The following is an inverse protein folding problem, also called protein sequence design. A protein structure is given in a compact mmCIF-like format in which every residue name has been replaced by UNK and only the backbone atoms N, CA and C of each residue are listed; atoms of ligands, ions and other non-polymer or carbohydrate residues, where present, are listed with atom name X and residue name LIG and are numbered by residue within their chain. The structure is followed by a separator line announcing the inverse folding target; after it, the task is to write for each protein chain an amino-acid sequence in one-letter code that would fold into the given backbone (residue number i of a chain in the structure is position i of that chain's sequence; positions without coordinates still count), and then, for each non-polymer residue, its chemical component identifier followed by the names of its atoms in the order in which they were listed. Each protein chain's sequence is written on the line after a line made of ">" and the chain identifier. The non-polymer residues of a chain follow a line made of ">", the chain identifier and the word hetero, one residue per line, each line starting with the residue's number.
data_IF_695256166582
#
_entry.id   IF_695256166582
#
_cell.length_a   1.000
_cell.length_b   1.000
_cell.length_c   1.000
_cell.angle_alpha   90.00
_cell.angle_beta   90.00
_cell.angle_gamma   90.00
#
_symmetry.space_group_name_H-M   'P 1'
#
loop_
_entity.id
_entity.type
_entity.pdbx_description
1 polymer ?
#
# COMPACT_ATOMS: atom_id res chain seq x y z
N UNK A 1 -9.74 18.47 -4.08
CA UNK A 1 -9.29 19.90 -3.96
C UNK A 1 -8.34 20.17 -4.97
N UNK A 2 -8.29 20.93 -6.16
CA UNK A 2 -6.86 21.55 -7.08
C UNK A 2 -6.83 22.76 -6.81
N UNK A 3 -5.98 22.74 -6.64
CA UNK A 3 -5.37 24.83 -6.49
C UNK A 3 -4.33 24.88 -7.16
N UNK A 4 -4.30 25.35 -8.37
CA UNK A 4 -3.25 25.72 -9.56
C UNK A 4 -2.48 24.43 -9.45
N UNK A 5 -1.09 24.57 -8.68
CA UNK A 5 0.17 23.43 -8.71
C UNK A 5 -0.19 22.67 -7.58
N UNK A 6 -0.94 22.06 -6.99
CA UNK A 6 -1.32 22.02 -5.92
C UNK A 6 -2.67 20.97 -5.97
N UNK A 7 -2.63 19.60 -5.83
CA UNK A 7 -3.75 18.95 -5.85
C UNK A 7 -3.92 17.90 -4.37
N UNK A 8 -5.19 17.74 -4.09
CA UNK A 8 -5.00 16.97 -2.32
C UNK A 8 -6.49 16.41 -2.44
N UNK A 9 -7.07 15.37 -1.95
CA UNK A 9 -7.77 14.80 -1.58
C UNK A 9 -7.51 13.40 -0.09
N UNK A 10 -9.30 13.65 0.16
CA UNK A 10 -9.06 12.76 1.15
C UNK A 10 -10.84 11.67 1.15
N UNK A 11 -10.67 10.57 1.16
CA UNK A 11 -11.70 9.87 1.40
C UNK A 11 -11.73 8.93 2.43
N UNK A 12 -12.96 8.36 2.67
CA UNK A 12 -12.90 7.59 4.44
C UNK A 12 -14.63 6.63 4.15
N UNK A 13 -14.50 5.60 4.41
CA UNK A 13 -15.68 4.71 4.14
C UNK A 13 -15.23 3.87 5.66
N UNK A 14 -16.33 3.84 6.18
CA UNK A 14 -16.74 2.82 7.26
C UNK A 14 -18.32 1.99 6.88
N UNK A 15 -18.08 0.37 7.48
CA UNK A 15 -19.14 -0.47 7.43
C UNK A 15 -19.60 -0.66 8.65
N UNK A 16 -20.51 -0.30 9.19
CA UNK A 16 -20.92 -0.99 10.54
C UNK A 16 -21.46 -2.72 10.57
N UNK A 17 -20.90 -3.54 10.89
CA UNK A 17 -21.04 -4.80 11.43
C UNK A 17 -22.54 -5.04 12.32
N UNK A 18 -23.84 -5.48 11.84
CA UNK A 18 -24.63 -5.91 12.28
C UNK A 18 -24.63 -6.89 12.60
N UNK A 19 -23.24 -8.22 12.65
CA UNK A 19 -23.60 -9.42 12.76
C UNK A 19 -23.77 -9.24 14.34
N UNK A 20 -24.71 -10.14 14.87
CA UNK A 20 -24.90 -10.30 16.43
C UNK A 20 -23.76 -10.60 17.31
N UNK A 21 -23.15 -9.48 17.90
CA UNK A 21 -21.83 -9.85 18.87
C UNK A 21 -21.92 -10.41 19.87
N UNK A 22 -23.37 -11.15 20.04
CA UNK A 22 -24.01 -11.77 21.63
C UNK A 22 -23.45 -13.35 21.73
N UNK A 23 -23.48 -14.32 20.23
CA UNK A 23 -23.07 -15.41 20.59
C UNK A 23 -21.67 -15.54 20.70
N UNK A 24 -21.33 -15.82 22.26
CA UNK A 24 -20.04 -16.34 22.95
C UNK A 24 -19.16 -17.67 22.35
N UNK A 25 -19.79 -18.05 21.04
CA UNK A 25 -19.10 -19.09 20.59
C UNK A 25 -17.87 -18.24 19.52
N UNK A 26 -16.97 -18.81 19.81
CA UNK A 26 -15.11 -18.00 19.80
C UNK A 26 -15.13 -17.83 18.00
N UNK A 27 -16.04 -17.80 17.35
CA UNK A 27 -15.36 -17.92 15.32
C UNK A 27 -15.76 -16.95 14.78
N UNK A 28 -16.23 -16.08 15.24
CA UNK A 28 -16.98 -14.60 14.42
C UNK A 28 -17.22 -13.23 15.25
N UNK A 29 -16.14 -12.96 15.63
CA UNK A 29 -16.14 -11.57 16.40
C UNK A 29 -15.52 -10.47 15.32
N UNK A 30 -16.45 -10.73 14.32
CA UNK A 30 -16.39 -9.42 13.61
C UNK A 30 -16.74 -8.00 14.10
N UNK A 31 -15.57 -6.98 13.82
CA UNK A 31 -15.95 -5.96 14.00
C UNK A 31 -16.51 -4.85 12.65
N UNK A 32 -16.51 -3.55 12.71
CA UNK A 32 -16.77 -2.57 11.90
C UNK A 32 -15.50 -2.26 11.35
N UNK A 33 -15.44 -2.41 9.48
CA UNK A 33 -14.34 -2.12 9.06
C UNK A 33 -14.46 -0.59 8.54
N UNK A 34 -13.13 -0.09 8.72
CA UNK A 34 -12.66 1.15 8.02
C UNK A 34 -11.80 1.66 7.17
N UNK A 35 -11.77 2.10 6.33
CA UNK A 35 -10.76 2.17 5.18
C UNK A 35 -10.85 3.93 4.91
N UNK A 36 -9.06 4.53 5.21
CA UNK A 36 -9.23 6.07 5.11
C UNK A 36 -8.05 6.24 3.85
N UNK A 37 -8.18 7.72 3.12
CA UNK A 37 -6.81 7.72 2.24
C UNK A 37 -6.94 9.50 2.41
N UNK A 38 -5.55 9.59 2.41
CA UNK A 38 -5.58 11.18 2.07
C UNK A 38 -4.27 10.99 1.06
N UNK A 39 -4.09 11.73 0.52
CA UNK A 39 -3.27 12.21 -0.48
C UNK A 39 -2.56 13.80 -0.89
N UNK A 40 -1.77 14.10 -1.35
CA UNK A 40 -1.11 15.63 -1.85
C UNK A 40 -0.33 15.51 -2.80
N UNK A 41 -0.08 16.22 -3.91
CA UNK A 41 0.25 16.36 -4.56
C UNK A 41 0.75 17.80 -5.19
N UNK A 42 2.23 17.91 -5.19
CA UNK A 42 2.40 19.36 -5.70
C UNK A 42 2.96 19.22 -7.35
N UNK A 43 2.75 19.73 -8.44
CA UNK A 43 3.66 19.92 -9.23
C UNK A 43 4.43 21.54 -9.36
N UNK A 44 5.34 21.19 -9.99
CA UNK A 44 6.46 22.59 -10.44
C UNK A 44 7.28 22.60 -11.45
N UNK A 45 6.40 23.11 -12.57
CA UNK A 45 7.58 23.05 -13.59
C UNK A 45 7.50 21.24 -14.04
N UNK A 46 8.62 21.11 -14.40
CA UNK A 46 8.91 19.58 -14.98
C UNK A 46 9.02 18.59 -13.34
N UNK A 47 8.89 19.11 -12.29
CA UNK A 47 8.99 18.11 -11.24
C UNK A 47 7.50 17.77 -10.36
N UNK A 48 7.03 16.76 -10.22
CA UNK A 48 5.83 17.05 -9.32
C UNK A 48 6.79 16.01 -8.24
N UNK A 49 5.85 15.53 -7.20
CA UNK A 49 5.78 15.17 -5.68
C UNK A 49 4.40 15.02 -5.34
N UNK A 50 4.61 13.60 -4.55
CA UNK A 50 3.28 12.81 -4.51
C UNK A 50 3.33 12.61 -2.87
N UNK A 51 2.71 12.77 -2.12
CA UNK A 51 2.61 11.74 -0.60
C UNK A 51 1.26 11.26 -0.59
N UNK A 52 1.14 9.87 0.38
CA UNK A 52 -0.24 9.81 0.40
C UNK A 52 -0.22 8.63 1.62
N UNK A 53 -0.99 8.67 2.87
CA UNK A 53 -1.38 8.23 3.90
C UNK A 53 -2.52 7.28 3.94
N UNK A 54 -2.59 6.10 3.91
CA UNK A 54 -3.88 4.73 3.56
C UNK A 54 -3.94 3.98 4.91
N UNK A 55 -5.15 3.91 5.68
CA UNK A 55 -5.25 3.25 6.61
C UNK A 55 -6.23 2.02 6.72
N UNK A 56 -6.38 0.81 6.93
CA UNK A 56 -7.14 -0.36 6.29
C UNK A 56 -7.39 -1.09 8.08
N UNK A 57 -8.89 -1.15 8.42
CA UNK A 57 -8.82 -2.26 8.98
C UNK A 57 -10.49 -2.96 8.78
N UNK A 58 -9.58 -4.26 8.40
CA UNK A 58 -10.76 -5.15 7.52
C UNK A 58 -11.91 -5.43 9.27
N UNK A 59 -12.11 -5.53 9.60
CA UNK A 59 -13.03 -5.45 11.00
C UNK A 59 -12.57 -6.74 11.36
N UNK A 60 -11.99 -7.56 11.37
CA UNK A 60 -11.45 -8.76 11.46
C UNK A 60 -10.89 -9.42 13.03
N UNK A 61 -11.45 -10.07 13.90
CA UNK A 61 -10.62 -10.64 14.95
C UNK A 61 -9.54 -11.62 15.14
N UNK A 62 -9.40 -11.83 14.18
CA UNK A 62 -8.48 -13.52 14.51
C UNK A 62 -7.39 -12.75 13.64
N UNK A 63 -6.02 -12.37 14.49
CA UNK A 63 -4.97 -12.55 13.87
C UNK A 63 -4.10 -12.78 12.87
N UNK A 64 -3.43 -12.18 11.88
CA UNK A 64 -2.98 -13.10 11.04
C UNK A 64 -1.19 -14.16 11.12
N UNK A 65 -0.97 -14.89 10.89
CA UNK A 65 0.68 -15.59 11.25
C UNK A 65 1.14 -15.09 9.62
N UNK A 66 2.61 -14.82 10.06
CA UNK A 66 3.37 -13.96 8.97
C UNK A 66 3.33 -15.10 7.57
N UNK A 67 3.01 -16.78 7.78
CA UNK A 67 2.83 -17.60 7.17
C UNK A 67 1.34 -17.49 6.17
N UNK A 68 0.63 -16.39 6.41
CA UNK A 68 -0.78 -16.79 5.94
C UNK A 68 -1.11 -15.12 5.57
N UNK A 69 -0.55 -14.35 6.22
CA UNK A 69 -0.93 -12.50 5.91
C UNK A 69 -0.57 -12.64 4.32
N UNK A 70 0.51 -12.86 3.53
CA UNK A 70 0.23 -13.19 2.14
C UNK A 70 -1.13 -13.59 1.07
N UNK A 71 -1.73 -14.92 2.32
CA UNK A 71 -2.83 -14.96 1.14
C UNK A 71 -4.19 -14.62 2.06
N UNK A 72 -4.72 -13.88 2.93
CA UNK A 72 -5.13 -13.64 3.84
C UNK A 72 -5.61 -11.72 4.34
N UNK A 73 -4.96 -11.38 3.44
CA UNK A 73 -4.78 -9.67 4.42
C UNK A 73 -6.28 -9.28 4.68
N UNK A 74 -7.22 -9.45 4.10
CA UNK A 74 -8.66 -9.51 4.15
C UNK A 74 -9.44 -9.85 5.22
N UNK A 75 -8.48 -11.58 5.61
CA UNK A 75 -9.38 -12.24 6.91
C UNK A 75 -8.22 -11.85 8.08
N UNK A 76 -6.84 -11.57 8.18
CA UNK A 76 -6.71 -11.16 9.13
C UNK A 76 -6.58 -9.98 10.07
N UNK A 77 -6.83 -10.48 11.46
CA UNK A 77 -6.97 -9.31 12.87
C UNK A 77 -6.33 -7.77 12.54
N UNK A 78 -6.35 -7.14 13.27
CA UNK A 78 -5.38 -5.56 13.28
C UNK A 78 -5.77 -4.51 11.88
N UNK A 79 -4.67 -3.81 11.74
CA UNK A 79 -4.70 -2.93 10.64
C UNK A 79 -3.67 -2.88 9.78
N UNK A 80 -3.53 -2.47 8.40
CA UNK A 80 -3.08 -1.82 7.30
C UNK A 80 -2.69 -0.53 7.78
N UNK A 81 -1.52 0.14 7.32
CA UNK A 81 -1.01 1.42 7.13
C UNK A 81 0.05 1.77 5.96
N UNK A 82 -0.30 2.62 5.36
CA UNK A 82 0.74 2.73 3.95
C UNK A 82 0.98 4.29 3.86
N UNK A 83 2.05 4.40 4.12
CA UNK A 83 2.85 5.23 3.76
C UNK A 83 3.47 5.55 2.47
N UNK A 84 2.98 6.31 1.77
CA UNK A 84 3.46 6.50 -0.17
C UNK A 84 4.06 7.81 0.18
N UNK A 85 5.45 7.73 -0.59
CA UNK A 85 6.42 8.63 -1.46
C UNK A 85 6.32 8.76 -2.60
N UNK A 86 6.18 9.86 -3.50
CA UNK A 86 7.07 9.66 -4.88
C UNK A 86 7.25 10.76 -5.04
N UNK A 87 8.32 11.10 -6.35
CA UNK A 87 9.07 12.47 -7.19
C UNK A 87 8.81 11.66 -8.69
N UNK A 88 8.52 12.70 -9.30
CA UNK A 88 8.54 12.94 -11.07
C UNK A 88 9.41 13.63 -11.53
N UNK A 89 9.97 13.33 -12.98
CA UNK A 89 10.91 14.25 -13.71
C UNK A 89 10.58 14.54 -14.97
N UNK A 90 9.99 15.33 -15.77
CA UNK A 90 10.26 15.20 -17.23
C UNK A 90 11.76 16.33 -17.72
N UNK A 91 12.65 15.33 -17.52
CA UNK A 91 13.84 15.05 -18.14
C UNK A 91 13.33 16.49 -19.82
N UNK A 92 12.66 15.96 -20.27
CA UNK A 92 12.58 17.22 -21.59
C UNK A 92 10.98 16.44 -22.00
N UNK A 93 10.41 16.35 -23.67
CA UNK A 93 9.06 16.33 -24.08
C UNK A 93 9.00 14.96 -24.51
N UNK A 94 10.20 14.68 -24.14
CA UNK A 94 10.13 12.55 -24.45
C UNK A 94 10.06 11.84 -23.50
N UNK A 95 10.92 12.08 -22.17
CA UNK A 95 11.88 11.43 -21.48
C UNK A 95 11.55 11.82 -20.25
N UNK A 96 10.50 11.06 -19.14
CA UNK A 96 10.21 10.97 -17.85
C UNK A 96 11.09 9.99 -17.06
N UNK A 97 11.15 10.40 -15.61
CA UNK A 97 11.63 9.53 -14.57
C UNK A 97 11.28 9.63 -13.33
N UNK A 98 10.71 8.44 -12.43
CA UNK A 98 10.16 8.84 -11.41
C UNK A 98 10.85 7.72 -10.47
N UNK A 99 10.62 8.06 -8.99
CA UNK A 99 10.87 7.01 -7.89
C UNK A 99 9.83 7.28 -6.94
N UNK A 100 9.20 5.57 -6.67
CA UNK A 100 8.58 5.70 -5.53
C UNK A 100 8.93 5.14 -4.10
N UNK A 101 8.52 5.22 -3.16
CA UNK A 101 8.73 4.49 -1.72
C UNK A 101 7.38 4.35 -1.29
N UNK A 102 7.23 3.26 -0.85
CA UNK A 102 5.75 2.67 0.18
C UNK A 102 6.40 2.02 0.92
N UNK A 103 5.62 2.11 2.37
CA UNK A 103 6.03 1.28 3.39
C UNK A 103 4.61 0.87 3.76
N UNK A 104 4.17 -0.04 3.89
CA UNK A 104 2.93 -0.62 4.72
C UNK A 104 3.21 -1.43 5.98
N UNK A 105 2.87 -1.21 6.51
CA UNK A 105 2.89 -1.26 8.27
C UNK A 105 1.67 -2.39 8.66
N UNK A 106 1.79 -3.47 8.83
CA UNK A 106 0.63 -4.44 9.57
C UNK A 106 0.71 -4.33 10.80
N UNK A 107 -0.36 -3.68 11.80
CA UNK A 107 -0.36 -3.80 12.99
C UNK A 107 -1.40 -5.21 13.52
N UNK A 108 -0.71 -6.03 13.80
CA UNK A 108 -1.39 -7.49 14.27
C UNK A 108 -2.66 -6.79 15.19
N UNK A 109 -3.94 -7.21 15.50
CA UNK A 109 -4.77 -7.51 16.85
C UNK A 109 -3.89 -8.15 17.45
N UNK A 110 -4.23 -8.35 19.16
CA UNK A 110 -3.95 -9.38 19.71
C UNK A 110 -5.28 -10.07 19.61
N UNK A 111 -4.85 -11.53 19.79
CA UNK A 111 -5.99 -12.19 19.90
C UNK A 111 -6.80 -11.97 21.30
N UNK A 112 -8.02 -12.14 21.62
CA UNK A 112 -8.75 -11.40 22.43
C UNK A 112 -9.28 -13.06 23.25
N UNK A 113 -8.74 -13.99 23.08
CA UNK A 113 -8.70 -15.46 24.17
C UNK A 113 -7.46 -15.99 24.30
N UNK A 114 -6.31 -15.53 24.44
CA UNK A 114 -5.07 -16.09 25.69
C UNK A 114 -4.09 -15.37 26.27
N UNK A 115 -4.25 -15.22 27.33
CA UNK A 115 -2.67 -15.01 28.25
C UNK A 115 -1.46 -15.61 27.79
N UNK A 116 -0.94 -15.89 26.52
CA UNK A 116 -0.28 -16.38 26.10
C UNK A 116 0.27 -14.70 25.29
N UNK A 117 1.64 -14.88 25.28
CA UNK A 117 2.51 -13.54 25.09
C UNK A 117 2.08 -12.69 24.07
N UNK A 118 1.48 -12.01 24.01
CA UNK A 118 1.09 -10.73 22.46
C UNK A 118 2.63 -10.48 21.88
N UNK A 119 2.82 -11.41 20.68
CA UNK A 119 3.81 -11.14 19.91
C UNK A 119 3.29 -10.20 19.04
N UNK A 120 3.88 -8.80 19.06
CA UNK A 120 3.60 -7.77 18.26
C UNK A 120 4.44 -7.81 17.08
N UNK A 121 3.34 -7.86 15.95
CA UNK A 121 3.61 -8.28 14.50
C UNK A 121 3.88 -7.05 14.16
N UNK A 122 4.68 -6.44 14.24
CA UNK A 122 4.67 -5.19 13.53
C UNK A 122 5.57 -5.18 12.43
N UNK A 123 5.38 -5.57 11.67
CA UNK A 123 6.60 -6.01 10.38
C UNK A 123 6.06 -4.72 9.35
N UNK A 124 7.49 -4.29 8.73
CA UNK A 124 7.33 -3.31 7.53
C UNK A 124 7.42 -4.24 6.09
N UNK A 125 6.60 -3.92 5.25
CA UNK A 125 6.87 -4.12 3.81
C UNK A 125 7.02 -2.84 3.48
N UNK A 126 8.58 -2.61 2.97
CA UNK A 126 9.31 -1.48 1.96
C UNK A 126 8.97 -1.87 0.74
N UNK A 127 8.62 -1.51 -0.30
CA UNK A 127 8.62 -1.14 -1.81
C UNK A 127 9.37 0.27 -1.96
N UNK A 128 10.36 0.32 -3.20
CA UNK A 128 11.26 0.93 -3.48
C UNK A 128 10.82 0.48 -5.35
N UNK A 129 10.61 1.58 -5.73
CA UNK A 129 10.19 1.57 -7.07
C UNK A 129 10.94 2.88 -7.91
N UNK A 130 11.95 2.55 -9.09
CA UNK A 130 12.14 3.56 -9.66
C UNK A 130 11.78 3.53 -11.77
N UNK A 131 11.01 4.31 -12.24
CA UNK A 131 10.72 4.40 -13.31
C UNK A 131 10.89 5.14 -14.50
N UNK A 132 11.04 4.83 -15.56
CA UNK A 132 11.53 5.65 -16.96
C UNK A 132 10.47 5.51 -17.76
N UNK A 133 10.15 6.37 -18.76
CA UNK A 133 9.25 6.41 -19.91
C UNK A 133 9.66 7.39 -20.97
N UNK A 134 10.05 6.89 -22.13
CA UNK A 134 10.27 7.51 -23.46
C UNK A 134 9.44 7.60 -24.68
N UNK A 135 9.20 8.63 -25.07
CA UNK A 135 8.28 8.32 -26.16
C UNK A 135 8.70 9.03 -27.20
N UNK A 136 8.60 8.63 -28.40
CA UNK A 136 9.25 9.13 -29.79
C UNK A 136 8.09 8.82 -30.67
N UNK A 137 7.15 9.67 -31.57
CA UNK A 137 6.42 9.21 -32.50
C UNK A 137 5.28 8.50 -32.17
N UNK A 138 5.17 7.53 -32.70
CA UNK A 138 4.54 6.58 -32.41
C UNK A 138 5.05 5.28 -31.58
N UNK A 139 5.97 5.25 -31.14
CA UNK A 139 6.91 4.81 -30.20
C UNK A 139 6.78 4.97 -28.69
N UNK A 140 6.38 4.12 -27.67
CA UNK A 140 6.83 4.53 -26.52
C UNK A 140 7.48 3.18 -25.79
N UNK A 141 8.08 3.50 -25.01
CA UNK A 141 9.61 2.00 -24.09
C UNK A 141 9.08 3.03 -22.54
N UNK A 142 8.32 1.82 -21.55
CA UNK A 142 8.45 2.26 -20.17
C UNK A 142 9.55 0.77 -19.85
N UNK A 143 10.13 1.31 -18.71
CA UNK A 143 11.00 0.35 -18.20
C UNK A 143 10.77 0.67 -16.14
N UNK A 144 10.70 -0.14 -15.47
CA UNK A 144 10.77 -0.09 -14.20
C UNK A 144 11.44 -1.21 -13.31
N UNK A 145 12.10 -0.97 -12.47
CA UNK A 145 13.09 -1.31 -11.33
C UNK A 145 12.08 -1.44 -10.01
N UNK A 146 11.53 -2.82 -9.24
CA UNK A 146 10.70 -2.50 -8.34
C UNK A 146 12.17 -3.59 -7.26
N UNK A 147 11.75 -3.40 -5.49
CA UNK A 147 12.72 -4.00 -4.55
C UNK A 147 11.61 -3.88 -3.62
N UNK A 148 11.17 -5.07 -3.12
CA UNK A 148 9.93 -5.31 -2.39
C UNK A 148 10.88 -5.90 -1.09
N UNK A 149 11.43 -5.39 0.25
CA UNK A 149 11.67 -5.66 1.73
C UNK A 149 10.69 -6.56 2.00
N UNK A 150 10.88 -7.46 2.70
CA UNK A 150 9.90 -7.95 3.74
C UNK A 150 8.69 -8.37 2.92
N UNK A 151 8.63 -8.98 2.15
CA UNK A 151 7.17 -9.01 1.18
C UNK A 151 6.65 -9.96 1.75
N UNK A 152 5.21 -9.93 1.91
CA UNK A 152 4.32 -10.33 2.71
C UNK A 152 3.99 -10.25 4.44
N UNK A 153 4.69 -9.18 4.69
CA UNK A 153 4.61 -8.80 6.24
C UNK A 153 6.02 -9.96 6.76
N UNK A 154 6.57 -10.59 6.06
CA UNK A 154 7.60 -11.73 6.61
C UNK A 154 9.27 -11.20 6.17
N UNK A 155 9.66 -10.45 8.01
CA UNK A 155 11.21 -10.41 7.75
C UNK A 155 12.00 -11.58 7.64
N UNK A 156 11.66 -12.53 7.76
CA UNK A 156 12.87 -13.84 6.87
C UNK A 156 12.75 -13.97 5.66
N UNK A 157 11.59 -12.97 4.78
CA UNK A 157 12.24 -13.73 3.76
C UNK A 157 13.04 -12.95 2.68
N UNK A 158 13.16 -13.12 1.62
CA UNK A 158 14.68 -12.47 1.26
C UNK A 158 13.60 -11.21 0.18
N UNK A 159 14.09 -10.63 -0.23
CA UNK A 159 14.04 -8.77 -1.06
C UNK A 159 13.87 -9.60 -2.32
N UNK A 160 12.67 -9.15 -2.67
CA UNK A 160 12.21 -9.46 -4.04
C UNK A 160 12.83 -8.18 -4.89
N UNK A 161 12.88 -8.82 -5.98
CA UNK A 161 13.43 -7.58 -7.24
C UNK A 161 12.61 -8.08 -8.41
N UNK A 162 12.04 -7.10 -9.14
CA UNK A 162 11.12 -7.31 -10.27
C UNK A 162 12.08 -6.20 -11.58
N UNK A 163 12.37 -6.11 -12.64
CA UNK A 163 12.53 -5.65 -13.79
C UNK A 163 11.73 -5.65 -14.73
N UNK A 164 10.84 -4.62 -15.36
CA UNK A 164 10.10 -4.81 -16.92
C UNK A 164 10.50 -3.75 -17.91
N UNK A 165 10.32 -4.11 -18.59
CA UNK A 165 10.53 -2.94 -20.14
C UNK A 165 9.37 -3.65 -20.68
N UNK A 166 8.35 -2.61 -21.39
CA UNK A 166 7.49 -2.67 -21.74
C UNK A 166 7.58 -1.56 -23.40
N UNK A 167 7.59 -1.74 -24.49
CA UNK A 167 7.06 -1.34 -25.56
C UNK A 167 5.81 -1.13 -26.15
N UNK A 168 5.53 0.14 -26.48
CA UNK A 168 4.21 0.57 -27.03
C UNK A 168 4.32 0.44 -28.24
N UNK A 169 3.61 0.37 -29.79
CA UNK A 169 3.49 1.38 -30.82
C UNK A 169 2.04 1.69 -31.28
N UNK A 170 2.00 2.45 -31.24
CA UNK A 170 0.82 3.01 -32.38
C UNK A 170 0.72 3.22 -33.73
N UNK A 171 -0.16 2.62 -34.55
CA UNK A 171 -0.40 2.27 -36.09
C UNK A 171 -1.50 3.33 -36.62
#
# INVERSE_FOLDING_TARGET
>A
IKYDAVQFGVYGNEVENTTDKLTATAASNERDSSEYVAYAKYSMGPLAFGVSRSYLDAGKNTAGTAANLGQTLRTAGGYFENDQMSVAYNVNDALSVSYTRSVDTYNGAPARTVAAAMTDYNVDTTTNAIQAAYSMGAMSIKAYNMQVKNPQYDSDKETLSVTEIAVGLAF
#
